data_IF_726082914935
#
_entry.id   IF_726082914935
#
_cell.length_a   1.000
_cell.length_b   1.000
_cell.length_c   1.000
_cell.angle_alpha   90.00
_cell.angle_beta   90.00
_cell.angle_gamma   90.00
#
_symmetry.space_group_name_H-M   'P 1'
#
loop_
_entity.id
_entity.type
_entity.pdbx_description
1 polymer ?
#
# COMPACT_ATOMS: atom_id res chain seq x y z
N UNK A 1 -24.55 -37.75 -4.62
CA UNK A 1 -24.59 -36.65 -4.07
C UNK A 1 -25.82 -36.88 -2.84
N UNK A 2 -25.01 -35.92 -1.00
CA UNK A 2 -26.00 -34.98 -0.39
C UNK A 2 -24.88 -33.60 -0.21
N UNK A 3 -25.50 -32.57 -0.80
CA UNK A 3 -25.10 -31.21 -0.94
C UNK A 3 -25.01 -31.02 0.40
N UNK A 4 -23.29 -30.48 0.83
CA UNK A 4 -22.98 -29.59 2.01
C UNK A 4 -23.83 -28.38 1.75
N UNK A 5 -24.47 -27.75 2.56
CA UNK A 5 -24.98 -26.50 2.77
C UNK A 5 -23.64 -25.63 2.77
N UNK A 6 -24.12 -24.64 2.10
CA UNK A 6 -23.02 -23.59 1.75
C UNK A 6 -23.36 -22.35 2.53
N UNK A 7 -22.28 -22.30 3.64
CA UNK A 7 -22.36 -20.92 4.66
C UNK A 7 -22.38 -19.60 3.92
N UNK A 8 -23.16 -18.56 4.34
CA UNK A 8 -22.93 -17.40 2.99
C UNK A 8 -21.79 -16.63 4.03
N UNK A 9 -20.31 -16.47 3.87
CA UNK A 9 -19.27 -16.15 4.26
C UNK A 9 -19.77 -14.34 4.22
N UNK A 10 -19.58 -14.09 5.94
CA UNK A 10 -19.40 -12.52 6.24
C UNK A 10 -18.69 -11.97 5.69
N UNK A 11 -18.73 -11.00 4.71
CA UNK A 11 -17.49 -10.44 4.24
C UNK A 11 -17.32 -9.21 5.78
N UNK A 12 -16.12 -8.92 6.75
CA UNK A 12 -16.10 -8.13 7.11
C UNK A 12 -14.54 -7.12 6.48
N UNK A 13 -15.40 -5.87 6.01
CA UNK A 13 -14.53 -5.07 5.82
C UNK A 13 -14.05 -4.32 6.83
N UNK A 14 -12.82 -4.68 6.96
CA UNK A 14 -11.88 -3.95 8.09
C UNK A 14 -11.07 -2.12 7.96
N UNK A 15 -12.34 -1.40 8.53
CA UNK A 15 -11.91 0.08 8.82
C UNK A 15 -12.51 -0.08 10.14
N UNK A 16 -11.36 0.55 11.08
CA UNK A 16 -12.05 1.32 12.46
C UNK A 16 -12.80 1.07 13.32
N UNK A 17 -12.26 0.84 14.62
CA UNK A 17 -12.76 0.50 16.11
C UNK A 17 -14.20 1.32 16.37
N UNK A 18 -15.41 0.66 16.29
CA UNK A 18 -16.60 1.66 17.20
C UNK A 18 -16.39 1.17 18.51
N UNK A 19 -17.01 2.64 19.24
CA UNK A 19 -17.62 2.54 20.55
C UNK A 19 -19.42 3.00 19.98
N UNK A 20 -19.70 1.70 20.70
CA UNK A 20 -21.26 1.61 21.06
C UNK A 20 -22.55 2.36 20.51
N UNK A 21 -23.24 1.62 20.07
CA UNK A 21 -25.15 1.84 19.87
C UNK A 21 -25.57 2.94 20.43
N UNK A 22 -26.16 3.67 19.89
CA UNK A 22 -27.70 3.90 19.67
C UNK A 22 -28.28 3.99 18.19
N UNK A 23 -29.71 3.97 18.20
CA UNK A 23 -30.35 4.12 16.76
C UNK A 23 -30.27 4.00 15.53
N UNK A 24 -31.11 3.19 14.91
CA UNK A 24 -31.72 2.97 13.46
C UNK A 24 -31.84 4.36 13.20
N UNK A 25 -30.74 4.83 11.72
CA UNK A 25 -30.83 5.33 10.93
C UNK A 25 -31.73 4.82 9.71
N UNK A 26 -32.62 5.35 9.01
CA UNK A 26 -33.09 5.70 8.07
C UNK A 26 -32.98 5.44 6.48
N UNK A 27 -33.06 5.56 5.39
CA UNK A 27 -32.55 5.31 4.05
C UNK A 27 -31.80 5.94 3.54
N UNK A 28 -31.17 7.25 4.56
CA UNK A 28 -29.94 8.04 3.53
C UNK A 28 -28.84 7.26 4.16
N UNK A 29 -28.51 6.36 4.87
CA UNK A 29 -26.88 5.84 5.58
C UNK A 29 -26.96 4.71 4.39
N UNK A 30 -27.47 4.49 3.71
CA UNK A 30 -26.90 3.63 2.91
C UNK A 30 -25.66 4.13 1.67
N UNK A 31 -25.85 5.32 1.56
CA UNK A 31 -25.55 6.33 0.41
C UNK A 31 -23.50 6.91 1.13
N UNK A 32 -23.06 6.13 2.23
CA UNK A 32 -21.94 6.75 2.63
C UNK A 32 -20.75 6.02 1.91
N UNK A 33 -20.82 5.13 1.09
CA UNK A 33 -19.84 4.27 0.63
C UNK A 33 -19.44 4.46 -0.57
N UNK A 34 -19.81 4.88 -1.49
CA UNK A 34 -19.97 5.83 -2.90
C UNK A 34 -18.84 6.47 -3.08
N UNK A 35 -17.62 5.41 -3.92
CA UNK A 35 -16.17 7.09 -4.43
C UNK A 35 -17.24 7.98 -5.08
N UNK A 36 -16.22 9.75 -5.00
CA UNK A 36 -16.76 10.53 -5.41
C UNK A 36 -17.56 10.60 -6.88
N UNK A 37 -16.48 9.42 -7.55
CA UNK A 37 -16.72 9.49 -8.91
C UNK A 37 -17.84 8.42 -9.37
N UNK A 38 -18.78 8.35 -8.52
CA UNK A 38 -19.89 7.65 -9.05
C UNK A 38 -20.36 8.54 -9.56
N UNK A 39 -21.01 8.15 -11.06
CA UNK A 39 -22.37 9.13 -12.10
C UNK A 39 -23.51 8.92 -10.94
N UNK A 40 -24.03 7.69 -10.52
CA UNK A 40 -25.52 7.54 -10.23
C UNK A 40 -25.48 7.22 -8.29
N UNK A 41 -24.47 7.32 -7.33
CA UNK A 41 -24.11 7.59 -5.84
C UNK A 41 -23.05 8.26 -5.19
N UNK A 42 -23.06 9.64 -6.15
CA UNK A 42 -22.01 10.72 -5.40
C UNK A 42 -22.02 10.85 -4.10
N UNK A 43 -20.52 11.14 -3.40
CA UNK A 43 -20.74 11.82 -1.96
C UNK A 43 -20.40 13.30 -2.62
N UNK A 44 -20.68 13.88 -1.19
CA UNK A 44 -20.33 15.27 -1.43
C UNK A 44 -18.86 15.05 -1.11
N UNK A 45 -18.29 16.70 -1.56
CA UNK A 45 -16.47 16.61 -1.43
C UNK A 45 -16.55 16.57 0.19
N UNK A 46 -17.36 17.30 1.02
CA UNK A 46 -17.15 17.60 2.20
C UNK A 46 -16.65 15.75 3.21
N UNK A 47 -17.44 14.79 2.57
CA UNK A 47 -17.18 13.48 3.08
C UNK A 47 -15.32 13.62 3.05
N UNK A 48 -14.88 13.64 1.80
CA UNK A 48 -13.20 13.63 1.31
C UNK A 48 -12.83 14.35 2.66
N UNK A 49 -13.54 15.99 2.42
CA UNK A 49 -12.42 17.10 3.11
C UNK A 49 -12.97 16.57 4.77
N UNK A 50 -13.61 16.58 5.12
CA UNK A 50 -13.89 16.35 6.73
C UNK A 50 -13.89 15.12 7.38
N UNK A 51 -14.04 13.97 6.57
CA UNK A 51 -13.72 12.60 6.59
C UNK A 51 -12.16 12.24 6.54
N UNK A 52 -11.89 11.68 5.37
CA UNK A 52 -10.66 11.43 4.96
C UNK A 52 -9.49 12.27 5.48
N UNK A 53 -9.89 13.43 5.20
CA UNK A 53 -8.98 14.46 4.96
C UNK A 53 -8.72 15.43 6.48
N UNK A 54 -9.79 15.03 7.61
CA UNK A 54 -9.80 15.11 8.66
C UNK A 54 -10.10 17.12 9.01
N UNK A 55 -10.44 17.49 8.01
CA UNK A 55 -10.26 19.02 8.28
C UNK A 55 -8.83 19.78 8.30
N UNK A 56 -8.51 18.89 7.35
CA UNK A 56 -6.49 19.08 7.61
C UNK A 56 -5.90 18.32 8.60
N UNK A 57 -6.43 17.35 9.11
CA UNK A 57 -5.79 17.02 10.35
C UNK A 57 -4.50 15.39 9.41
N UNK A 58 -5.15 15.22 8.53
CA UNK A 58 -4.25 14.59 7.63
C UNK A 58 -2.80 14.91 7.21
N UNK A 59 -2.48 16.48 7.27
CA UNK A 59 -1.22 16.98 7.30
C UNK A 59 -0.24 16.03 8.30
N UNK A 60 0.70 16.15 7.56
CA UNK A 60 1.97 15.37 9.08
C UNK A 60 2.81 16.96 9.39
N UNK A 61 3.19 16.90 10.29
CA UNK A 61 4.03 18.18 10.85
C UNK A 61 5.02 18.41 9.89
N UNK A 62 5.00 19.91 10.00
CA UNK A 62 5.72 20.50 9.00
C UNK A 62 7.40 20.37 9.19
N UNK A 63 7.66 20.16 10.03
CA UNK A 63 9.22 19.18 10.86
C UNK A 63 9.66 18.19 11.04
N UNK A 64 8.19 17.44 10.24
CA UNK A 64 8.68 15.99 10.12
C UNK A 64 9.42 15.48 9.27
N UNK A 65 10.76 14.72 9.95
CA UNK A 65 11.72 14.27 8.89
C UNK A 65 12.31 12.65 9.37
N UNK A 66 12.37 12.26 8.66
CA UNK A 66 13.16 10.23 8.47
C UNK A 66 14.01 10.10 7.61
N UNK A 67 15.48 10.59 7.49
CA UNK A 67 16.58 10.15 6.61
C UNK A 67 17.04 10.97 6.01
N UNK A 68 16.50 11.86 6.44
CA UNK A 68 16.19 13.43 5.33
C UNK A 68 15.14 13.86 4.32
N UNK A 69 14.10 12.99 5.01
CA UNK A 69 12.68 12.76 4.00
C UNK A 69 11.44 13.01 4.67
N UNK A 70 10.77 13.85 4.07
CA UNK A 70 9.61 14.62 4.61
C UNK A 70 8.40 13.87 4.17
N UNK A 71 7.31 13.34 4.72
CA UNK A 71 6.15 12.58 5.12
C UNK A 71 5.18 13.68 4.54
N UNK A 72 4.66 14.09 3.85
CA UNK A 72 3.35 15.21 3.51
C UNK A 72 1.89 14.59 4.66
N UNK A 73 1.92 13.84 4.32
CA UNK A 73 0.30 12.52 5.23
C UNK A 73 0.60 12.40 6.42
N UNK A 74 0.21 12.45 7.31
CA UNK A 74 -0.01 11.63 8.97
C UNK A 74 -0.28 10.25 8.61
N UNK A 75 0.42 9.87 8.48
CA UNK A 75 0.01 7.99 8.34
C UNK A 75 -0.48 7.35 9.64
N UNK A 76 -1.63 7.01 9.64
CA UNK A 76 -1.99 6.25 10.45
C UNK A 76 -1.50 5.29 11.72
N UNK A 77 -0.95 5.78 12.79
CA UNK A 77 -0.03 5.20 13.86
C UNK A 77 1.29 5.00 13.47
N UNK A 78 1.82 5.28 12.21
CA UNK A 78 3.08 5.11 11.91
C UNK A 78 3.63 6.81 11.14
N UNK A 79 3.54 7.81 12.34
CA UNK A 79 4.16 9.34 11.49
C UNK A 79 5.02 9.25 11.20
N UNK A 80 5.62 8.30 11.96
CA UNK A 80 7.38 8.73 11.80
C UNK A 80 7.97 8.04 10.55
N UNK A 81 7.48 7.08 10.27
CA UNK A 81 8.62 6.13 9.18
C UNK A 81 7.43 5.69 7.60
N UNK A 82 6.18 6.20 8.08
CA UNK A 82 5.44 5.54 7.16
C UNK A 82 5.20 3.78 7.14
N UNK A 83 3.52 3.56 6.95
CA UNK A 83 2.96 2.10 7.51
C UNK A 83 3.65 1.17 6.75
N UNK A 84 2.99 0.16 6.78
CA UNK A 84 3.26 -0.99 5.45
C UNK A 84 3.43 -0.51 4.47
N UNK A 85 4.62 -0.56 3.45
CA UNK A 85 4.75 0.10 2.33
C UNK A 85 3.48 -0.35 0.96
N UNK A 86 2.43 -1.10 1.14
CA UNK A 86 1.38 -1.43 0.45
C UNK A 86 0.41 -0.12 0.68
N UNK A 87 0.08 0.72 1.69
CA UNK A 87 -0.19 2.04 1.35
C UNK A 87 0.22 2.86 0.49
N UNK A 88 1.36 2.89 -0.39
CA UNK A 88 1.55 3.64 -1.59
C UNK A 88 1.90 2.74 -2.73
N UNK A 89 0.77 1.74 -2.59
CA UNK A 89 0.34 0.81 -3.87
C UNK A 89 -0.93 0.86 -4.61
N UNK A 90 -1.59 0.58 -3.16
CA UNK A 90 -2.93 0.10 -4.17
C UNK A 90 -3.69 1.07 -4.33
N UNK A 91 -3.87 1.66 -3.83
CA UNK A 91 -4.63 3.08 -4.45
C UNK A 91 -4.24 3.53 -6.07
N UNK A 92 -3.12 3.46 -5.76
CA UNK A 92 -2.22 4.30 -7.12
C UNK A 92 -1.92 3.07 -8.54
N UNK A 93 -2.60 1.96 -8.42
CA UNK A 93 -2.68 0.65 -9.19
C UNK A 93 -2.96 1.39 -10.35
N UNK A 94 -4.21 2.01 -10.40
CA UNK A 94 -5.03 2.64 -11.63
C UNK A 94 -5.07 4.26 -11.38
N UNK A 95 -4.87 4.99 -10.12
CA UNK A 95 -4.84 6.39 -9.63
C UNK A 95 -3.21 6.51 -10.29
N UNK A 96 -2.29 7.68 -11.04
CA UNK A 96 -1.65 8.08 -11.15
C UNK A 96 -1.29 9.20 -10.56
N UNK A 97 0.34 8.24 -9.76
CA UNK A 97 -0.13 9.46 -9.03
C UNK A 97 1.14 10.66 -9.44
N UNK A 98 2.15 10.65 -10.52
CA UNK A 98 3.06 10.98 -10.77
C UNK A 98 3.07 12.75 -11.04
N UNK A 99 1.28 13.38 -11.04
CA UNK A 99 1.00 14.64 -11.73
C UNK A 99 -0.13 15.21 -10.43
N UNK A 100 -0.48 13.58 -9.81
CA UNK A 100 -1.32 13.89 -8.70
C UNK A 100 -1.14 14.50 -7.81
N UNK A 101 -1.85 15.77 -7.25
CA UNK A 101 -1.36 16.81 -6.37
C UNK A 101 -3.04 17.48 -5.41
N UNK A 102 -2.78 17.53 -4.34
CA UNK A 102 -4.35 18.39 -3.63
C UNK A 102 -3.73 19.53 -2.87
N UNK A 103 -4.61 19.49 -2.13
CA UNK A 103 -4.28 20.50 -0.99
C UNK A 103 -3.60 20.09 0.35
N UNK A 104 -3.59 18.67 0.38
CA UNK A 104 -2.83 18.01 1.15
C UNK A 104 -1.27 17.68 1.00
N UNK A 105 -0.99 16.85 -0.26
CA UNK A 105 0.39 16.53 -0.79
C UNK A 105 0.25 16.54 -2.03
N UNK A 106 1.30 16.13 -2.48
CA UNK A 106 2.15 16.10 -3.53
C UNK A 106 1.85 14.37 -3.66
N UNK A 107 1.23 13.81 -3.72
CA UNK A 107 1.16 11.95 -4.44
C UNK A 107 2.33 11.65 -4.48
N UNK A 108 2.88 12.08 -5.32
CA UNK A 108 4.19 11.18 -6.48
C UNK A 108 5.52 11.61 -5.63
N UNK A 109 5.65 12.91 -4.37
CA UNK A 109 6.82 12.42 -3.57
C UNK A 109 6.83 11.99 -2.47
N UNK A 110 5.11 12.31 -1.91
CA UNK A 110 4.69 11.29 -0.78
C UNK A 110 4.68 9.99 -0.99
N UNK A 111 4.73 9.60 -2.25
CA UNK A 111 4.81 7.96 -1.86
C UNK A 111 6.93 7.77 -1.92
N UNK A 112 7.04 8.25 -3.22
CA UNK A 112 8.68 7.64 -3.16
C UNK A 112 9.43 8.09 -1.91
N UNK A 113 8.91 8.66 -0.94
CA UNK A 113 9.87 9.27 0.06
C UNK A 113 9.15 8.37 1.19
N UNK A 114 8.00 7.77 0.91
CA UNK A 114 7.63 6.63 2.12
C UNK A 114 8.23 5.24 1.20
N UNK A 115 8.46 4.57 0.00
CA UNK A 115 9.32 3.99 -0.01
C UNK A 115 10.78 4.05 0.22
N UNK A 116 11.41 4.93 -0.13
CA UNK A 116 12.90 5.44 0.03
C UNK A 116 13.04 5.02 2.11
N UNK A 117 12.11 5.60 2.70
CA UNK A 117 12.51 5.48 4.27
C UNK A 117 11.83 4.11 4.61
N UNK A 118 11.22 3.34 3.46
CA UNK A 118 11.20 2.21 4.15
C UNK A 118 12.60 1.08 3.76
N UNK A 119 12.81 1.66 2.48
CA UNK A 119 14.17 1.18 1.38
C UNK A 119 15.42 1.50 2.77
N UNK A 120 15.32 2.56 3.36
CA UNK A 120 16.76 3.26 4.52
C UNK A 120 16.49 2.51 5.61
N UNK A 121 15.61 2.12 5.90
CA UNK A 121 15.25 1.53 7.27
C UNK A 121 15.93 0.29 7.07
N UNK A 122 15.59 -0.15 6.35
CA UNK A 122 16.48 -2.13 5.91
C UNK A 122 17.78 -1.83 5.89
N UNK A 123 18.00 -0.61 4.97
CA UNK A 123 19.65 -0.52 5.08
C UNK A 123 20.48 -0.47 6.23
N UNK A 124 19.77 0.06 6.81
CA UNK A 124 20.21 0.66 8.38
C UNK A 124 20.20 -0.67 9.09
N UNK A 125 18.91 -1.29 9.18
CA UNK A 125 18.98 -2.68 9.52
C UNK A 125 19.20 -2.83 11.17
N UNK A 126 18.48 -1.44 12.43
CA UNK A 126 18.71 -1.21 13.28
C UNK A 126 18.32 -2.44 14.61
N UNK A 127 17.51 -3.71 13.96
CA UNK A 127 17.55 -4.61 14.58
C UNK A 127 18.46 -5.98 14.14
N UNK A 128 19.67 -5.47 13.27
CA UNK A 128 20.56 -6.46 13.08
C UNK A 128 19.99 -7.92 12.30
N UNK A 129 18.51 -7.95 12.03
CA UNK A 129 18.24 -8.83 11.13
C UNK A 129 18.98 -9.72 9.98
N UNK A 130 19.51 -10.92 10.07
CA UNK A 130 20.31 -11.52 8.80
C UNK A 130 19.65 -11.07 7.05
N UNK A 131 20.19 -10.83 6.12
CA UNK A 131 19.90 -10.27 4.93
C UNK A 131 19.49 -9.21 4.73
N UNK A 132 18.78 -8.32 5.35
CA UNK A 132 18.76 -6.81 5.22
C UNK A 132 19.84 -6.29 4.83
N UNK A 133 19.24 -5.39 4.18
CA UNK A 133 20.63 -4.75 3.20
C UNK A 133 20.19 -3.55 2.01
N UNK A 134 21.11 -3.28 1.22
CA UNK A 134 20.80 -2.37 0.17
C UNK A 134 20.07 -3.54 -0.95
N UNK A 135 20.02 -4.62 -0.97
CA UNK A 135 19.98 -5.48 -2.07
C UNK A 135 18.73 -6.72 -1.48
N UNK A 136 18.39 -6.34 -0.20
CA UNK A 136 17.51 -7.52 0.30
C UNK A 136 16.71 -6.41 1.43
N UNK A 137 15.44 -5.58 1.15
CA UNK A 137 14.68 -4.48 1.75
C UNK A 137 13.18 -4.93 0.91
N UNK A 138 12.34 -4.34 2.20
CA UNK A 138 10.63 -4.03 1.96
C UNK A 138 10.01 -5.04 2.96
N UNK A 139 9.18 -3.27 3.79
CA UNK A 139 8.50 -4.49 4.77
C UNK A 139 7.04 -3.77 4.43
N UNK A 140 6.24 -5.09 4.28
CA UNK A 140 4.75 -4.37 3.91
C UNK A 140 4.11 -5.88 5.09
N UNK A 141 2.55 -5.79 4.91
CA UNK A 141 1.44 -6.42 5.27
C UNK A 141 2.22 -7.76 4.52
N UNK A 142 1.52 -8.52 5.39
CA UNK A 142 2.19 -10.75 4.39
C UNK A 142 1.95 -11.38 5.38
N UNK A 143 2.29 -12.70 5.02
CA UNK A 143 2.38 -13.70 5.72
C UNK A 143 4.05 -13.38 6.74
N UNK A 144 3.94 -13.91 8.06
CA UNK A 144 4.85 -14.26 8.98
C UNK A 144 5.35 -15.19 9.54
N UNK A 145 6.50 -15.30 10.16
CA UNK A 145 6.97 -16.77 10.88
C UNK A 145 5.95 -17.31 11.87
N UNK A 146 5.03 -16.04 13.02
CA UNK A 146 3.97 -16.53 13.38
C UNK A 146 2.44 -16.26 12.68
N UNK A 147 1.97 -16.61 11.49
CA UNK A 147 1.41 -16.47 10.72
C UNK A 147 1.32 -14.95 9.88
N UNK A 148 0.99 -13.92 10.50
CA UNK A 148 0.57 -12.89 9.16
C UNK A 148 1.21 -11.64 10.26
N UNK A 149 1.58 -10.59 10.04
CA UNK A 149 1.82 -9.35 10.28
C UNK A 149 2.06 -8.62 9.32
N UNK A 150 1.71 -6.95 10.17
CA UNK A 150 1.08 -5.42 9.68
C UNK A 150 2.67 -4.95 9.34
N UNK A 151 3.65 -5.67 8.66
CA UNK A 151 5.53 -5.24 8.77
C UNK A 151 5.58 -3.99 8.66
N UNK A 152 6.27 -2.79 9.31
CA UNK A 152 6.80 -1.36 8.69
C UNK A 152 8.07 -1.83 9.48
N UNK A 153 8.90 -0.31 9.45
CA UNK A 153 9.39 0.18 10.16
C UNK A 153 9.42 0.27 11.38
N UNK A 154 8.10 0.03 12.21
CA UNK A 154 7.55 0.14 13.56
C UNK A 154 7.11 -1.05 14.01
N UNK A 155 7.19 -2.29 13.26
CA UNK A 155 6.62 -3.35 13.13
C UNK A 155 7.55 -4.32 11.87
N UNK A 156 8.87 -4.58 12.51
CA UNK A 156 9.56 -5.34 11.74
C UNK A 156 10.04 -6.59 12.73
N UNK A 157 10.00 -7.68 12.23
CA UNK A 157 9.59 -8.98 12.45
C UNK A 157 10.83 -9.92 12.12
N UNK A 158 11.45 -9.51 10.94
CA UNK A 158 12.99 -9.82 10.35
C UNK A 158 12.16 -10.68 9.37
N UNK A 159 11.05 -9.89 8.85
CA UNK A 159 10.36 -10.52 7.30
C UNK A 159 10.93 -9.65 6.57
N UNK A 160 11.12 -10.36 5.40
CA UNK A 160 11.15 -9.14 4.02
C UNK A 160 9.91 -9.88 2.50
N UNK A 161 8.97 -9.05 2.76
CA UNK A 161 7.98 -9.00 1.78
C UNK A 161 7.86 -8.42 0.40
N UNK A 162 8.59 -9.63 -0.83
CA UNK A 162 9.37 -9.08 -2.19
C UNK A 162 7.80 -8.07 -2.80
N UNK A 163 7.02 -7.91 -2.43
CA UNK A 163 5.83 -7.09 -2.71
C UNK A 163 5.93 -5.54 -2.59
N UNK A 164 6.66 -5.66 -1.33
CA UNK A 164 7.09 -3.99 -0.82
C UNK A 164 8.04 -3.73 -1.84
N UNK A 165 9.70 -3.72 -2.11
CA UNK A 165 10.51 -3.67 -2.89
C UNK A 165 9.98 -3.39 -4.55
N UNK A 166 9.02 -4.34 -5.32
CA UNK A 166 9.13 -4.97 -6.26
C UNK A 166 7.71 -3.73 -6.55
N UNK A 167 6.43 -4.09 -5.92
CA UNK A 167 5.63 -3.12 -6.43
C UNK A 167 6.04 -1.59 -5.97
N UNK A 168 6.92 -1.51 -5.90
CA UNK A 168 7.61 0.25 -5.84
C UNK A 168 8.62 0.59 -6.83
N UNK A 169 8.85 -0.36 -7.70
CA UNK A 169 9.68 0.15 -9.37
C UNK A 169 9.26 1.73 -9.57
N UNK A 170 8.08 2.23 -9.91
CA UNK A 170 7.95 3.05 -10.19
C UNK A 170 8.16 4.46 -9.59
N UNK A 171 9.02 4.21 -7.95
CA UNK A 171 9.34 5.33 -7.28
C UNK A 171 11.02 5.01 -6.97
N UNK A 172 10.93 3.66 -6.98
CA UNK A 172 12.57 3.58 -6.60
C UNK A 172 13.58 2.81 -7.52
N UNK A 173 13.15 3.23 -8.76
CA UNK A 173 13.92 1.72 -9.78
C UNK A 173 14.77 0.71 -9.87
N UNK A 174 15.93 1.83 -9.30
CA UNK A 174 17.52 1.24 -8.98
C UNK A 174 17.43 0.18 -8.22
N UNK A 175 16.90 0.40 -6.43
CA UNK A 175 16.63 0.08 -5.50
C UNK A 175 15.80 -1.63 -5.42
N UNK A 176 14.16 -0.71 -5.80
CA UNK A 176 13.35 -2.20 -6.73
C UNK A 176 14.49 -3.13 -7.78
N UNK A 177 14.89 -2.96 -8.69
CA UNK A 177 15.93 -3.98 -9.63
C UNK A 177 16.85 -4.56 -8.96
N UNK A 178 17.51 -3.98 -7.62
CA UNK A 178 18.72 -3.95 -7.42
C UNK A 178 18.04 -5.59 -6.24
N UNK A 179 16.83 -5.36 -5.28
CA UNK A 179 16.38 -6.30 -4.66
C UNK A 179 15.72 -7.30 -5.42
N UNK A 180 15.21 -7.10 -6.74
CA UNK A 180 14.68 -7.74 -8.03
C UNK A 180 15.65 -9.01 -8.26
N UNK A 181 17.21 -8.50 -8.05
CA UNK A 181 18.06 -9.56 -8.68
C UNK A 181 18.34 -10.10 -7.72
N UNK A 182 18.87 -9.35 -6.90
CA UNK A 182 18.88 -10.64 -5.28
C UNK A 182 18.18 -11.69 -5.13
N UNK A 183 16.87 -11.23 -5.14
CA UNK A 183 15.75 -12.19 -4.61
C UNK A 183 15.82 -13.78 -6.11
N UNK A 184 16.29 -13.10 -6.92
CA UNK A 184 16.02 -13.89 -8.32
C UNK A 184 17.01 -14.73 -8.07
N UNK A 185 18.72 -14.32 -8.20
CA UNK A 185 19.63 -14.69 -8.46
C UNK A 185 20.32 -15.60 -7.76
N UNK A 186 20.25 -14.98 -6.18
CA UNK A 186 20.52 -15.24 -5.25
C UNK A 186 19.84 -16.06 -4.55
N UNK A 187 18.43 -16.01 -4.37
CA UNK A 187 17.50 -16.44 -3.23
C UNK A 187 16.99 -17.46 -4.33
N UNK A 188 16.88 -17.08 -5.51
CA UNK A 188 16.04 -17.95 -6.34
C UNK A 188 14.86 -18.91 -6.13
N UNK A 189 15.36 -20.62 -5.87
CA UNK A 189 13.94 -21.64 -5.54
C UNK A 189 13.73 -21.53 -4.22
N UNK A 190 14.45 -20.65 -3.37
CA UNK A 190 13.77 -20.87 -1.87
C UNK A 190 12.80 -19.79 -1.80
N UNK A 191 13.01 -18.98 -2.74
CA UNK A 191 11.72 -17.47 -2.57
C UNK A 191 10.95 -17.55 -4.11
N UNK A 192 11.09 -18.25 -4.72
CA UNK A 192 10.83 -18.22 -6.47
C UNK A 192 9.68 -19.01 -6.91
N UNK A 193 8.94 -19.46 -6.87
CA UNK A 193 7.86 -20.32 -7.76
C UNK A 193 7.18 -20.42 -8.80
N UNK A 194 6.17 -21.18 -9.40
CA UNK A 194 5.04 -21.18 -10.45
C UNK A 194 4.92 -19.80 -10.45
N UNK A 195 4.35 -19.11 -9.71
CA UNK A 195 3.12 -18.36 -9.35
C UNK A 195 4.53 -16.77 -9.34
N UNK A 196 5.39 -16.65 -9.63
CA UNK A 196 7.04 -15.75 -9.27
C UNK A 196 7.37 -15.53 -8.03
N UNK A 197 7.64 -14.49 -7.37
CA UNK A 197 8.17 -14.52 -5.67
C UNK A 197 7.01 -15.41 -4.69
N UNK A 198 7.13 -16.07 -3.63
CA UNK A 198 6.58 -15.99 -2.55
C UNK A 198 6.22 -14.84 -1.75
N UNK A 199 5.27 -15.04 -1.07
CA UNK A 199 4.68 -13.58 -0.04
C UNK A 199 5.91 -12.84 1.23
N UNK A 200 6.75 -13.96 1.48
CA UNK A 200 7.68 -13.29 2.49
C UNK A 200 8.75 -14.28 2.70
N UNK A 201 9.48 -14.21 3.42
CA UNK A 201 10.80 -14.83 3.84
C UNK A 201 11.68 -13.87 4.75
N UNK A 202 12.47 -15.17 5.50
CA UNK A 202 13.08 -14.56 7.14
C UNK A 202 14.52 -15.11 7.01
N UNK A 203 15.54 -14.79 6.20
CA UNK A 203 16.77 -15.30 6.30
C UNK A 203 17.05 -15.64 7.72
N UNK A 204 16.77 -14.57 8.87
CA UNK A 204 16.80 -14.90 10.15
C UNK A 204 16.94 -16.40 10.82
N UNK A 205 15.40 -16.56 10.57
CA UNK A 205 14.55 -17.41 10.82
C UNK A 205 14.57 -18.70 9.96
N UNK A 206 15.44 -18.79 8.76
CA UNK A 206 15.46 -19.82 7.80
C UNK A 206 14.21 -19.83 7.36
N UNK A 207 12.96 -19.15 7.53
CA UNK A 207 11.86 -19.38 6.69
C UNK A 207 11.14 -18.91 5.62
N UNK A 208 10.44 -19.71 4.91
CA UNK A 208 9.78 -19.28 3.78
C UNK A 208 8.91 -20.31 3.64
N UNK A 209 7.65 -19.77 3.64
CA UNK A 209 6.19 -20.56 2.63
C UNK A 209 6.28 -20.40 1.43
N UNK A 210 5.60 -21.77 0.60
CA UNK A 210 5.40 -21.66 -1.21
C UNK A 210 4.03 -21.47 -1.20
N UNK A 211 3.49 -20.34 -0.54
CA UNK A 211 2.28 -19.41 -0.32
C UNK A 211 2.71 -18.00 -1.12
N UNK A 212 1.51 -17.46 -1.73
CA UNK A 212 0.98 -16.18 -2.32
C UNK A 212 -0.23 -15.76 -2.19
N UNK A 213 -0.14 -14.43 -1.45
CA UNK A 213 -1.54 -13.63 -1.56
C UNK A 213 -1.66 -12.78 -2.98
N UNK A 214 -2.75 -12.76 -3.33
CA UNK A 214 -3.24 -12.15 -4.70
C UNK A 214 -3.12 -10.78 -4.23
N UNK A 215 -3.08 -9.51 -3.20
CA UNK A 215 -2.95 -8.81 -2.78
C UNK A 215 -1.86 -8.26 -2.76
N UNK A 216 -0.77 -9.38 -2.58
CA UNK A 216 0.40 -8.88 -2.67
C UNK A 216 1.03 -9.04 -4.27
N UNK A 217 0.66 -10.71 -4.74
CA UNK A 217 1.01 -10.59 -6.20
C UNK A 217 0.80 -9.70 -7.30
N UNK A 218 -0.70 -9.17 -7.27
CA UNK A 218 -1.46 -8.19 -8.05
C UNK A 218 -0.51 -7.26 -8.48
N UNK A 219 0.28 -6.08 -7.11
CA UNK A 219 0.42 -4.95 -7.47
C UNK A 219 2.01 -5.10 -7.97
N UNK A 220 2.81 -6.36 -7.54
CA UNK A 220 4.04 -6.38 -8.44
C UNK A 220 3.89 -6.27 -9.92
N UNK A 221 3.11 -7.18 -10.44
CA UNK A 221 3.01 -7.51 -11.84
C UNK A 221 2.21 -5.87 -12.43
N UNK A 222 0.81 -5.47 -11.99
CA UNK A 222 0.33 -3.78 -12.24
C UNK A 222 1.81 -2.69 -12.36
N UNK A 223 2.44 -2.37 -11.19
CA UNK A 223 3.29 -1.37 -10.98
C UNK A 223 4.57 -1.32 -11.81
N UNK A 224 4.70 -3.03 -12.18
CA UNK A 224 6.41 -3.27 -13.03
C UNK A 224 5.44 -2.82 -14.43
N UNK A 225 4.29 -2.99 -14.88
CA UNK A 225 3.51 -2.35 -16.20
C UNK A 225 3.61 -0.99 -15.80
N UNK A 226 2.85 -0.84 -14.95
CA UNK A 226 2.93 0.88 -14.57
C UNK A 226 4.29 1.63 -14.91
N UNK A 227 5.44 1.35 -14.19
CA UNK A 227 6.64 1.39 -14.18
C UNK A 227 7.32 0.93 -16.23
N UNK A 228 6.79 0.47 -17.04
CA UNK A 228 7.26 0.25 -18.03
C UNK A 228 6.92 0.87 -19.02
N UNK A 229 5.47 1.21 -19.08
CA UNK A 229 4.36 1.62 -20.15
C UNK A 229 3.39 2.58 -19.62
N UNK A 230 3.01 2.81 -18.44
CA UNK A 230 1.94 3.20 -17.62
C UNK A 230 0.55 2.50 -18.41
N UNK A 231 0.69 1.72 -18.27
CA UNK A 231 -0.63 0.97 -18.90
C UNK A 231 -1.82 1.24 -18.05
N UNK A 232 -1.61 0.41 -17.10
CA UNK A 232 -2.96 0.83 -16.33
C UNK A 232 -3.30 2.10 -15.45
N UNK A 233 -2.31 3.25 -15.79
CA UNK A 233 -2.84 4.43 -15.43
C UNK A 233 -3.34 5.17 -16.49
N UNK A 234 -2.79 4.88 -17.40
CA UNK A 234 -3.58 5.42 -18.93
C UNK A 234 -5.03 5.11 -18.93
N UNK A 235 -5.66 3.57 -18.56
CA UNK A 235 -6.65 3.40 -19.06
C UNK A 235 -7.43 3.77 -17.54
N UNK A 236 -7.06 3.96 -16.35
CA UNK A 236 -8.05 4.19 -15.26
C UNK A 236 -8.19 6.03 -15.47
N UNK A 237 -7.33 6.45 -15.69
CA UNK A 237 -7.09 8.03 -15.58
C UNK A 237 -7.60 8.32 -17.02
N UNK A 238 -8.11 7.42 -17.97
CA UNK A 238 -8.76 8.03 -19.18
C UNK A 238 -10.29 7.89 -18.87
N UNK A 239 -11.12 7.29 -17.66
CA UNK A 239 -12.42 7.28 -17.31
C UNK A 239 -12.67 8.53 -17.06
N UNK A 240 -13.79 9.19 -17.62
CA UNK A 240 -14.93 10.46 -17.40
C UNK A 240 -15.07 10.56 -15.65
N UNK A 241 -15.62 9.87 -15.40
CA UNK A 241 -16.25 9.65 -14.01
C UNK A 241 -15.13 9.50 -13.17
N UNK A 242 -13.74 9.43 -13.23
CA UNK A 242 -12.22 9.67 -12.50
C UNK A 242 -12.12 10.82 -12.37
N UNK A 243 -12.42 11.44 -13.71
CA UNK A 243 -11.45 13.00 -13.79
C UNK A 243 -12.62 13.96 -13.06
N UNK A 244 -14.14 13.44 -13.28
CA UNK A 244 -14.67 14.18 -12.78
C UNK A 244 -14.50 14.19 -11.16
N UNK A 245 -14.06 13.20 -10.67
CA UNK A 245 -14.07 13.19 -9.31
C UNK A 245 -12.92 13.64 -8.51
N UNK A 246 -11.72 13.63 -9.43
CA UNK A 246 -10.51 14.00 -8.73
C UNK A 246 -11.13 15.89 -8.99
N UNK A 247 -11.76 16.80 -10.35
CA UNK A 247 -12.06 17.56 -10.30
C UNK A 247 -12.87 17.96 -9.21
N UNK A 248 -13.84 17.49 -8.54
CA UNK A 248 -14.73 17.28 -7.56
C UNK A 248 -13.89 17.58 -6.10
N UNK A 249 -12.83 16.67 -5.98
CA UNK A 249 -12.38 17.12 -4.60
C UNK A 249 -11.21 18.05 -4.47
N UNK A 250 -10.62 18.69 -6.19
CA UNK A 250 -9.53 19.71 -6.12
C UNK A 250 -8.47 19.25 -6.42
N UNK A 251 -8.76 18.42 -7.18
CA UNK A 251 -7.16 17.88 -7.29
C UNK A 251 -6.34 18.08 -8.86
N UNK A 252 -5.30 17.82 -8.60
CA UNK A 252 -4.30 18.25 -10.42
C UNK A 252 -3.91 16.70 -10.83
N UNK A 253 -3.80 16.76 -11.42
CA UNK A 253 -3.54 15.45 -12.42
C UNK A 253 -3.52 15.08 -13.58
#
# INVERSE_FOLDING_TARGET
IPRRKILPHKERFFWMPGKKKSRRPTDTTRRANSPPSSPTNTIPAAAYHEGWARKGGIKNDSSHQRYGLHLSLKHNGSQQFGGPLFWSHYSFLGLDPRKLKDTHADYWQHNTNHTLINYKYCVENPLKYKGYGPNCWGLTAGYSVKFYAAHSPNEDKGVISPTAALSSFPYTPNESKAAMRYFYDSLGAKIFGDYGFYDGFSEQENWTKPWYLAIDQGPIVVMMENQRSGLLWKLFMSCPEVQAGLTKLGFQY
#
